data_IF_730451538248
#
_entry.id   IF_730451538248
#
_cell.length_a   1.000
_cell.length_b   1.000
_cell.length_c   1.000
_cell.angle_alpha   90.00
_cell.angle_beta   90.00
_cell.angle_gamma   90.00
#
_symmetry.space_group_name_H-M   'P 1'
#
loop_
_entity.id
_entity.type
_entity.pdbx_description
1 polymer ?
#
# COMPACT_ATOMS: atom_id res chain seq x y z
N UNK A 1 36.72 4.17 21.52
CA UNK A 1 35.72 2.94 20.63
C UNK A 1 34.59 3.66 19.85
N UNK A 2 35.07 3.67 18.57
CA UNK A 2 34.13 4.90 17.86
C UNK A 2 33.33 3.35 17.01
N UNK A 3 31.95 3.41 18.09
CA UNK A 3 30.80 2.53 17.33
C UNK A 3 30.57 2.80 15.61
N UNK A 4 31.24 2.35 14.71
CA UNK A 4 30.77 2.49 13.35
C UNK A 4 29.35 2.04 13.54
N UNK A 5 28.70 2.78 12.92
CA UNK A 5 27.39 2.88 12.45
C UNK A 5 26.79 1.73 12.22
N UNK A 6 25.80 0.87 12.80
CA UNK A 6 25.79 -0.86 12.24
C UNK A 6 25.03 -0.85 11.17
N UNK A 7 25.59 -1.33 10.52
CA UNK A 7 25.19 -1.66 9.13
C UNK A 7 24.20 -3.00 9.20
N UNK A 8 23.04 -2.28 10.04
CA UNK A 8 21.91 -3.67 9.99
C UNK A 8 20.61 -3.17 9.18
N UNK A 9 20.82 -1.74 8.20
CA UNK A 9 19.67 -1.50 7.58
C UNK A 9 19.78 -2.11 6.19
N UNK A 10 18.96 -3.42 6.19
CA UNK A 10 18.96 -3.77 4.01
C UNK A 10 17.92 -2.59 3.50
N UNK A 11 17.59 -1.63 4.69
CA UNK A 11 16.42 -0.92 3.92
C UNK A 11 16.87 0.34 2.37
N UNK A 12 18.01 0.25 2.59
CA UNK A 12 17.79 0.60 1.31
C UNK A 12 18.27 -0.26 0.39
N UNK A 13 18.32 -1.66 0.54
CA UNK A 13 17.86 -2.49 -0.71
C UNK A 13 16.62 -3.59 -0.86
N UNK A 14 15.75 -2.67 0.10
CA UNK A 14 14.41 -2.97 -0.16
C UNK A 14 13.66 -2.22 -0.90
N UNK A 15 12.81 -2.91 -2.20
CA UNK A 15 12.02 -1.75 -3.57
C UNK A 15 10.81 -2.34 -3.38
N UNK A 16 9.87 -1.52 -3.27
CA UNK A 16 8.47 -1.44 -3.42
C UNK A 16 8.14 -0.70 -5.15
N UNK A 17 7.05 -2.04 -5.29
CA UNK A 17 6.61 -1.54 -6.93
C UNK A 17 5.49 -2.09 -7.13
N UNK A 18 4.49 -0.92 -7.68
CA UNK A 18 2.79 -2.16 -7.51
C UNK A 18 2.23 -0.90 -8.12
N UNK A 19 0.91 -1.03 -8.85
CA UNK A 19 0.03 0.22 -9.00
C UNK A 19 -0.50 0.84 -7.80
N UNK A 20 -0.75 0.01 -6.86
CA UNK A 20 -1.06 0.27 -5.37
C UNK A 20 -0.14 1.10 -4.48
N UNK A 21 0.67 1.25 -5.13
CA UNK A 21 1.85 2.65 -4.52
C UNK A 21 1.83 3.90 -5.33
N UNK A 22 1.04 4.20 -6.17
CA UNK A 22 0.84 5.35 -6.91
C UNK A 22 -0.53 5.96 -7.00
N UNK A 23 -1.70 5.04 -7.56
CA UNK A 23 -3.09 5.21 -7.61
C UNK A 23 -4.09 4.12 -7.13
N UNK A 24 -4.66 4.20 -6.90
CA UNK A 24 -6.07 3.27 -6.43
C UNK A 24 -6.93 3.44 -6.46
N UNK A 25 -7.91 2.45 -6.25
CA UNK A 25 -9.72 2.54 -6.11
C UNK A 25 -9.92 2.29 -5.37
N UNK A 26 -11.33 3.05 -4.80
CA UNK A 26 -12.14 2.58 -3.72
C UNK A 26 -13.17 1.35 -3.31
N UNK A 27 -12.76 0.82 -2.51
CA UNK A 27 -13.50 -0.72 -2.26
C UNK A 27 -12.92 -1.35 -3.45
N UNK A 28 -11.63 -1.11 -3.79
CA UNK A 28 -11.04 -2.10 -4.97
C UNK A 28 -9.88 -2.40 -4.19
N UNK A 29 -9.64 -3.90 -4.87
CA UNK A 29 -7.85 -4.18 -3.77
C UNK A 29 -7.24 -3.83 -4.62
N UNK A 30 -6.11 -2.93 -3.99
CA UNK A 30 -4.97 -2.09 -4.33
C UNK A 30 -3.56 -3.23 -4.37
N UNK A 31 -3.12 -3.51 -4.99
CA UNK A 31 -2.07 -4.69 -4.75
C UNK A 31 -0.91 -3.77 -5.20
N UNK A 32 0.63 -4.43 -4.35
CA UNK A 32 1.97 -4.19 -5.24
C UNK A 32 2.49 -5.39 -4.30
N UNK A 33 3.97 -5.05 -4.91
CA UNK A 33 5.12 -6.04 -4.38
C UNK A 33 5.90 -5.35 -3.44
N UNK A 34 6.87 -6.22 -2.57
CA UNK A 34 8.04 -5.57 -2.11
C UNK A 34 9.14 -6.63 -1.88
N UNK A 35 10.49 -6.11 -2.45
CA UNK A 35 11.14 -6.76 -2.90
C UNK A 35 12.43 -6.80 -1.15
N UNK A 36 12.31 -7.53 -0.85
CA UNK A 36 13.02 -7.76 0.24
C UNK A 36 14.50 -8.53 0.13
N UNK A 37 14.78 -9.39 -1.16
CA UNK A 37 15.66 -10.38 -1.30
C UNK A 37 16.63 -9.89 -0.90
N UNK A 38 17.35 -8.83 -1.60
CA UNK A 38 18.76 -7.98 -1.25
C UNK A 38 19.01 -7.50 0.21
N UNK A 39 17.98 -7.51 0.81
CA UNK A 39 18.32 -6.60 2.56
C UNK A 39 18.41 -7.79 3.20
N UNK A 40 17.74 -9.07 3.02
CA UNK A 40 17.76 -9.91 3.87
C UNK A 40 16.45 -10.33 4.94
N UNK A 41 16.92 -11.03 5.77
CA UNK A 41 16.38 -11.47 7.14
C UNK A 41 15.67 -10.03 7.98
N UNK A 42 14.52 -9.82 8.30
CA UNK A 42 14.64 -8.38 9.04
C UNK A 42 12.92 -8.20 9.13
N UNK A 43 12.88 -6.98 9.90
CA UNK A 43 11.42 -6.64 10.07
C UNK A 43 10.65 -5.72 9.14
N UNK A 44 9.46 -6.19 8.62
CA UNK A 44 9.25 -4.60 7.32
C UNK A 44 7.27 -4.44 8.24
N UNK A 45 7.52 -2.89 8.09
CA UNK A 45 6.34 -2.29 8.78
C UNK A 45 6.22 -1.57 7.62
N UNK A 46 4.71 -1.46 7.51
CA UNK A 46 3.67 -0.86 6.67
C UNK A 46 3.06 -0.27 7.22
N UNK A 47 2.62 1.07 7.22
CA UNK A 47 1.92 2.21 7.73
C UNK A 47 1.42 3.21 6.54
N UNK A 48 0.07 2.92 6.91
CA UNK A 48 -1.06 3.79 6.14
C UNK A 48 -1.85 4.42 6.35
N UNK A 49 -0.85 6.19 6.08
CA UNK A 49 -1.82 7.28 6.90
C UNK A 49 -2.75 7.90 5.47
N UNK A 50 -4.17 8.29 5.78
CA UNK A 50 -4.80 8.88 5.30
C UNK A 50 -6.15 9.31 5.36
N UNK A 51 -7.40 9.61 4.65
CA UNK A 51 -8.71 10.09 5.40
C UNK A 51 -9.69 8.76 6.26
N UNK A 52 -9.30 7.85 5.78
CA UNK A 52 -9.80 6.48 6.13
C UNK A 52 -9.07 5.50 6.83
N UNK A 53 -9.13 4.30 7.33
CA UNK A 53 -8.01 3.51 7.71
C UNK A 53 -8.90 2.25 6.53
N UNK A 54 -7.04 2.22 5.82
CA UNK A 54 -7.27 0.97 4.78
C UNK A 54 -7.01 -0.14 5.42
N UNK A 55 -7.89 -1.53 5.12
CA UNK A 55 -7.63 -2.73 5.41
C UNK A 55 -6.57 -3.20 4.33
N UNK A 56 -4.92 -3.85 4.81
CA UNK A 56 -3.71 -4.40 4.51
C UNK A 56 -3.90 -6.09 4.49
N UNK A 57 -3.80 -6.32 3.54
CA UNK A 57 -3.38 -7.90 3.42
C UNK A 57 -2.22 -8.69 3.07
N UNK A 58 -1.19 -9.60 3.54
CA UNK A 58 0.11 -9.68 3.33
C UNK A 58 -0.23 -10.99 2.61
N UNK A 59 0.69 -11.46 1.53
CA UNK A 59 0.52 -12.79 0.95
C UNK A 59 1.93 -13.20 0.36
N UNK A 60 2.45 -14.00 0.34
CA UNK A 60 3.81 -14.42 -0.10
C UNK A 60 3.65 -14.57 -1.28
N UNK A 61 4.00 -13.97 -2.19
CA UNK A 61 4.24 -14.65 -3.89
C UNK A 61 5.33 -16.04 -3.84
N UNK A 62 5.28 -16.83 -4.00
CA UNK A 62 6.36 -17.56 -3.99
C UNK A 62 7.31 -17.95 -5.27
N UNK A 63 7.49 -16.42 -6.18
CA UNK A 63 8.72 -15.94 -6.21
C UNK A 63 9.48 -15.24 -5.88
N UNK A 64 9.62 -15.18 -4.64
CA UNK A 64 10.77 -14.43 -3.52
C UNK A 64 10.02 -12.82 -3.34
N UNK A 65 9.19 -12.86 -3.44
CA UNK A 65 8.64 -11.33 -2.97
C UNK A 65 7.69 -11.32 -2.09
N UNK A 66 7.17 -10.57 -1.28
CA UNK A 66 6.05 -10.35 -0.39
C UNK A 66 4.93 -9.47 -0.85
N UNK A 67 3.74 -9.98 -1.84
CA UNK A 67 2.54 -9.39 -1.84
C UNK A 67 1.95 -8.51 -1.17
N UNK A 68 1.59 -7.40 -1.24
CA UNK A 68 0.63 -6.57 -0.01
C UNK A 68 -0.75 -6.65 -1.14
N UNK A 69 -1.74 -6.87 -0.82
CA UNK A 69 -2.86 -6.11 -0.81
C UNK A 69 -3.36 -5.44 0.17
N UNK A 70 -4.27 -4.15 -0.64
CA UNK A 70 -5.22 -3.16 0.21
C UNK A 70 -5.99 -2.33 0.12
N UNK A 71 -7.08 -2.62 0.99
CA UNK A 71 -8.50 -1.72 0.13
C UNK A 71 -8.83 -0.56 0.81
N UNK A 72 -9.38 0.83 0.96
CA UNK A 72 -9.73 1.83 0.85
C UNK A 72 -10.81 2.08 0.61
N UNK A 73 -11.81 2.10 2.22
CA UNK A 73 -13.35 2.34 2.12
C UNK A 73 -13.73 3.80 1.74
N UNK A 74 -12.42 4.97 1.26
CA UNK A 74 -12.28 6.29 1.10
C UNK A 74 -11.42 6.96 0.01
N UNK A 75 -12.40 7.52 -0.89
CA UNK A 75 -11.55 8.14 -1.91
C UNK A 75 -10.66 9.33 -0.95
N UNK A 76 -9.25 9.76 -1.49
CA UNK A 76 -8.34 10.68 -0.91
C UNK A 76 -6.73 10.18 -1.04
N UNK A 77 -6.05 11.20 -0.63
CA UNK A 77 -4.65 10.95 -0.95
C UNK A 77 -4.40 10.23 0.40
N UNK A 78 -3.44 8.98 -0.01
CA UNK A 78 -3.16 8.27 1.24
C UNK A 78 -1.28 8.35 1.25
N UNK A 79 -0.98 8.21 2.40
CA UNK A 79 0.49 8.03 2.55
C UNK A 79 1.17 6.34 3.07
N UNK A 80 1.84 5.96 2.41
CA UNK A 80 1.86 4.55 2.67
C UNK A 80 3.96 4.43 2.85
N UNK A 81 3.92 4.68 3.95
CA UNK A 81 5.33 4.39 4.83
C UNK A 81 5.54 3.10 5.21
N UNK A 82 6.43 2.49 4.23
CA UNK A 82 7.52 1.74 4.26
C UNK A 82 8.78 1.60 5.06
N UNK A 83 8.62 0.77 6.82
CA UNK A 83 10.33 0.76 6.94
C UNK A 83 10.79 -0.86 7.16
N UNK A 84 11.60 -0.80 6.95
CA UNK A 84 12.55 -2.08 7.15
C UNK A 84 13.31 -1.80 8.55
N UNK A 85 13.29 -3.07 9.16
CA UNK A 85 14.48 -2.83 10.33
C UNK A 85 14.70 -1.49 10.99
N UNK A 86 12.86 -0.64 10.95
CA UNK A 86 12.64 0.34 11.92
C UNK A 86 13.19 2.01 10.64
N UNK A 87 14.00 1.58 9.65
CA UNK A 87 14.34 2.84 9.14
C UNK A 87 13.60 2.62 7.83
N UNK A 88 13.22 4.06 7.04
CA UNK A 88 12.82 4.30 5.83
C UNK A 88 13.50 3.42 4.74
N UNK A 89 12.55 2.47 4.18
CA UNK A 89 13.46 2.30 2.87
C UNK A 89 13.04 3.44 1.44
N UNK A 90 14.38 3.29 0.31
CA UNK A 90 14.30 4.71 -0.68
C UNK A 90 12.68 4.72 -1.29
N UNK A 91 12.58 5.58 -1.52
CA UNK A 91 10.84 6.03 -2.09
C UNK A 91 9.52 6.28 -1.23
N UNK A 92 10.33 5.42 0.35
CA UNK A 92 9.26 5.63 1.34
C UNK A 92 9.20 7.30 1.86
N UNK A 93 7.92 8.28 2.26
CA UNK A 93 6.88 7.78 2.05
C UNK A 93 6.09 7.99 0.56
N UNK A 94 5.21 6.78 0.10
CA UNK A 94 4.79 6.85 -1.03
C UNK A 94 3.76 7.81 -1.00
N UNK A 95 3.06 8.75 -2.06
CA UNK A 95 1.58 9.16 -1.53
C UNK A 95 1.26 8.24 -2.94
N UNK A 96 -0.06 8.26 -2.64
CA UNK A 96 -1.16 7.30 -3.17
C UNK A 96 -2.43 7.85 -3.11
N UNK A 97 -2.82 8.24 -4.80
CA UNK A 97 -4.20 8.92 -4.71
C UNK A 97 -5.01 7.97 -4.99
N UNK A 98 -5.91 7.44 -4.49
CA UNK A 98 -6.83 6.91 -4.21
C UNK A 98 -8.68 7.64 -4.52
N UNK A 99 -8.89 7.04 -5.64
CA UNK A 99 -9.91 7.36 -6.80
C UNK A 99 -11.38 7.29 -6.89
N UNK A 100 -11.88 7.33 -6.69
CA UNK A 100 -13.73 6.53 -6.51
C UNK A 100 -13.57 6.25 -7.70
N UNK A 101 -14.32 4.98 -7.82
CA UNK A 101 -14.00 3.78 -9.26
C UNK A 101 -15.25 5.09 -10.13
N UNK A 102 -14.32 5.40 -11.29
CA UNK A 102 -14.92 6.25 -12.30
C UNK A 102 -16.54 5.60 -12.70
N UNK A 103 -17.45 6.45 -12.30
CA UNK A 103 -18.97 6.47 -11.90
C UNK A 103 -19.23 7.10 -13.08
N UNK A 104 -19.46 6.81 -13.93
CA UNK A 104 -20.38 7.00 -15.53
C UNK A 104 -21.54 6.78 -14.60
N UNK A 105 -22.06 7.96 -14.74
CA UNK A 105 -23.66 8.17 -13.82
C UNK A 105 -25.06 7.48 -14.62
N UNK A 106 -24.76 6.16 -14.97
CA UNK A 106 -25.91 5.29 -15.46
C UNK A 106 -26.64 3.74 -14.89
N UNK A 107 -25.49 4.10 -13.62
CA UNK A 107 -26.32 3.00 -12.90
C UNK A 107 -27.35 3.90 -12.15
N UNK A 108 -28.60 3.54 -12.71
CA UNK A 108 -29.86 3.65 -12.49
C UNK A 108 -29.94 4.06 -11.12
N UNK A 109 -30.67 5.07 -10.40
CA UNK A 109 -31.67 4.89 -9.70
C UNK A 109 -32.64 3.88 -9.44
N UNK A 110 -33.01 3.19 -8.43
CA UNK A 110 -34.08 2.29 -8.62
C UNK A 110 -35.23 3.11 -8.41
N UNK A 111 -35.51 4.11 -9.65
CA UNK A 111 -36.76 4.95 -10.08
C UNK A 111 -38.07 2.91 -10.05
N UNK A 112 -38.35 2.73 -8.59
CA UNK A 112 -39.79 1.87 -8.58
C UNK A 112 -40.70 2.80 -7.88
N UNK A 113 -41.65 3.83 -8.32
CA UNK A 113 -42.51 4.43 -7.79
C UNK A 113 -43.04 3.98 -6.94
N UNK A 114 -43.96 4.66 -6.26
CA UNK A 114 -45.08 4.21 -4.85
C UNK A 114 -46.49 4.09 -5.55
N UNK A 115 -47.26 3.12 -5.77
CA UNK A 115 -48.49 3.19 -5.85
C UNK A 115 -49.51 2.75 -4.36
N UNK A 116 -50.40 3.42 -4.31
CA UNK A 116 -51.81 3.38 -3.37
C UNK A 116 -52.46 2.24 -2.82
#
# INVERSE_FOLDING_TARGET
FTVGPILGGGAHKVRASGSGLIRGEVNSTNEFNIYTREAGAGDLAIAVEGPAKAEIDFFDRKDGSCGVAYVCPEAGDYQISIKFNDEHIPDSPFNVSIVPPFNDARKRLPFKRSVK
#
